data_IF_371794185090
#
_entry.id   IF_371794185090
#
_cell.length_a   1.000
_cell.length_b   1.000
_cell.length_c   1.000
_cell.angle_alpha   90.00
_cell.angle_beta   90.00
_cell.angle_gamma   90.00
#
_symmetry.space_group_name_H-M   'P 1'
#
loop_
_entity.id
_entity.type
_entity.pdbx_description
1 polymer ?
#
# COMPACT_ATOMS: atom_id res chain seq x y z
N UNK A 1 23.76 -18.64 3.64
CA UNK A 1 23.15 -17.72 1.97
C UNK A 1 22.73 -16.41 2.30
N UNK A 2 22.97 -15.52 1.92
CA UNK A 2 22.88 -14.28 2.33
C UNK A 2 21.91 -13.61 0.93
N UNK A 3 20.50 -13.59 1.29
CA UNK A 3 20.08 -12.98 0.35
C UNK A 3 20.37 -11.65 -0.18
N UNK A 4 20.35 -11.40 -1.14
CA UNK A 4 20.65 -9.93 -1.53
C UNK A 4 19.60 -8.92 -1.24
N UNK A 5 20.16 -7.78 -0.54
CA UNK A 5 19.28 -6.47 0.27
C UNK A 5 18.51 -6.40 -0.62
N UNK A 6 18.40 -6.02 -2.08
CA UNK A 6 17.38 -5.46 -3.06
C UNK A 6 16.58 -6.54 -3.06
N UNK A 7 16.79 -7.81 -3.30
CA UNK A 7 15.41 -8.81 -3.19
C UNK A 7 14.76 -8.63 -1.96
N UNK A 8 15.07 -8.46 -0.60
CA UNK A 8 14.52 -8.35 0.48
C UNK A 8 13.69 -7.08 0.34
N UNK A 9 14.46 -6.11 0.32
CA UNK A 9 13.23 -4.99 -0.06
C UNK A 9 12.06 -5.04 -0.70
N UNK A 10 12.80 -5.57 -1.59
CA UNK A 10 11.28 -6.13 -2.87
C UNK A 10 10.15 -6.86 -2.25
N UNK A 11 10.92 -7.95 -1.74
CA UNK A 11 9.73 -8.71 -1.08
C UNK A 11 8.93 -8.00 -0.03
N UNK A 12 9.75 -7.14 0.99
CA UNK A 12 8.95 -6.55 1.66
C UNK A 12 7.75 -5.80 0.89
N UNK A 13 8.02 -4.77 0.04
CA UNK A 13 7.17 -4.14 -1.11
C UNK A 13 5.74 -4.89 -0.94
N UNK A 14 6.19 -5.76 -1.87
CA UNK A 14 5.29 -6.68 -2.42
C UNK A 14 4.11 -7.33 -1.02
N UNK A 15 4.67 -7.94 -0.01
CA UNK A 15 3.76 -8.19 1.23
C UNK A 15 3.37 -6.75 1.71
N UNK A 16 3.47 -5.97 2.09
CA UNK A 16 2.88 -4.59 2.12
C UNK A 16 2.07 -4.30 1.53
N UNK A 17 2.24 -4.27 0.38
CA UNK A 17 1.47 -3.85 -0.83
C UNK A 17 0.01 -5.20 -0.71
N UNK A 18 0.18 -6.33 -0.31
CA UNK A 18 -0.78 -7.13 -0.48
C UNK A 18 -1.82 -7.22 0.83
N UNK A 19 -0.93 -6.67 2.27
CA UNK A 19 -1.16 -6.02 3.46
C UNK A 19 -2.29 -4.65 3.23
N UNK A 20 -1.97 -3.67 2.51
CA UNK A 20 -2.35 -2.53 2.06
C UNK A 20 -3.79 -2.69 1.27
N UNK A 21 -3.77 -3.88 0.08
CA UNK A 21 -4.89 -4.10 -0.32
C UNK A 21 -6.00 -4.82 0.55
N UNK A 22 -6.02 -5.85 1.06
CA UNK A 22 -6.38 -6.53 2.10
C UNK A 22 -7.22 -5.62 3.59
N UNK A 23 -6.46 -4.95 3.88
CA UNK A 23 -6.71 -3.96 4.44
C UNK A 23 -7.86 -3.02 4.23
N UNK A 24 -7.37 -2.90 3.03
CA UNK A 24 -8.70 -1.53 2.25
C UNK A 24 -9.83 -2.24 1.85
N UNK A 25 -9.30 -3.66 1.44
CA UNK A 25 -10.85 -4.49 0.91
C UNK A 25 -11.61 -4.25 2.50
N UNK A 26 -10.71 -5.36 3.34
CA UNK A 26 -11.99 -5.44 4.75
C UNK A 26 -12.89 -4.16 4.81
N UNK A 27 -11.71 -3.53 5.21
CA UNK A 27 -12.72 -1.97 5.24
C UNK A 27 -13.93 -1.38 4.83
N UNK A 28 -13.70 -1.38 3.83
CA UNK A 28 -14.69 -1.28 2.31
C UNK A 28 -16.00 -2.74 2.55
N UNK A 29 -15.42 -3.39 2.49
CA UNK A 29 -16.60 -4.82 3.12
C UNK A 29 -17.76 -4.31 4.21
N UNK A 30 -16.27 -4.49 5.09
CA UNK A 30 -17.38 -3.65 6.55
C UNK A 30 -18.49 -2.48 6.65
N UNK A 31 -17.88 -1.47 5.85
CA UNK A 31 -18.68 -0.61 5.75
C UNK A 31 -20.17 -0.51 4.82
N UNK A 32 -19.60 -1.83 3.44
CA UNK A 32 -20.58 -2.07 2.27
C UNK A 32 -22.17 -2.53 3.09
N UNK A 33 -21.61 -3.77 4.34
CA UNK A 33 -22.34 -4.38 4.85
C UNK A 33 -23.65 -3.23 5.92
N UNK A 34 -23.19 -2.49 5.74
CA UNK A 34 -23.70 -1.13 6.72
C UNK A 34 -24.93 -0.47 6.08
N UNK A 35 -24.22 -0.15 4.91
CA UNK A 35 -25.36 0.54 3.52
C UNK A 35 -25.94 -0.20 2.77
N UNK A 36 -25.78 -1.07 2.67
CA UNK A 36 -26.84 -2.41 2.08
C UNK A 36 -26.55 -2.36 0.38
N UNK A 37 -26.27 -1.18 0.14
CA UNK A 37 -27.11 -0.81 -1.22
C UNK A 37 -25.72 -1.06 -2.45
N UNK A 38 -24.50 -1.47 -1.73
CA UNK A 38 -23.29 -1.76 -2.78
C UNK A 38 -22.92 -3.46 -2.95
N UNK A 39 -23.18 -3.39 -4.38
CA UNK A 39 -22.27 -4.88 -4.41
C UNK A 39 -20.79 -4.72 -4.25
N UNK A 40 -20.78 -5.48 -2.91
CA UNK A 40 -19.58 -5.97 -2.18
C UNK A 40 -18.19 -6.30 -2.87
N UNK A 41 -18.20 -7.58 -3.67
CA UNK A 41 -16.83 -7.88 -4.61
C UNK A 41 -16.52 -7.05 -5.42
N UNK A 42 -17.41 -5.53 -6.10
CA UNK A 42 -16.96 -5.04 -6.93
C UNK A 42 -16.44 -3.46 -6.26
N UNK A 43 -17.05 -3.37 -4.84
CA UNK A 43 -16.22 -2.40 -3.89
C UNK A 43 -15.00 -2.59 -3.50
N UNK A 44 -15.25 -3.74 -2.50
CA UNK A 44 -13.75 -4.31 -2.15
C UNK A 44 -12.50 -4.35 -3.13
N UNK A 45 -12.81 -4.84 -4.62
CA UNK A 45 -11.44 -4.69 -5.08
C UNK A 45 -11.53 -3.35 -5.93
N UNK A 46 -11.88 -2.79 -6.20
CA UNK A 46 -11.82 -1.17 -6.37
C UNK A 46 -11.33 -0.54 -5.67
N UNK A 47 -11.53 -0.18 -4.07
CA UNK A 47 -10.70 0.22 -3.01
C UNK A 47 -9.29 -0.55 -2.93
N UNK A 48 -9.30 -1.97 -2.81
CA UNK A 48 -8.18 -2.35 -2.60
C UNK A 48 -6.99 -1.95 -4.02
N UNK A 49 -7.88 -2.06 -5.21
CA UNK A 49 -6.94 -1.27 -6.15
C UNK A 49 -6.46 0.27 -6.17
N UNK A 50 -7.55 0.98 -5.79
CA UNK A 50 -7.04 2.56 -5.83
C UNK A 50 -6.43 2.27 -4.42
N UNK A 51 -6.24 1.72 -3.49
CA UNK A 51 -5.35 1.66 -2.15
C UNK A 51 -3.86 1.18 -2.64
N UNK A 52 -3.68 0.33 -3.78
CA UNK A 52 -2.53 -0.15 -4.49
C UNK A 52 -1.78 0.90 -4.91
N UNK A 53 -2.71 1.44 -5.60
CA UNK A 53 -2.66 2.50 -7.06
C UNK A 53 -1.87 3.76 -6.30
N UNK A 54 -2.43 4.13 -5.03
CA UNK A 54 -1.61 5.38 -4.07
C UNK A 54 -0.95 4.98 -3.66
N UNK A 55 0.14 3.96 -3.34
CA UNK A 55 0.99 3.39 -2.88
C UNK A 55 2.37 3.70 -4.08
N UNK A 56 1.69 3.16 -4.96
CA UNK A 56 2.34 3.24 -6.49
C UNK A 56 3.20 4.57 -6.47
N UNK A 57 1.78 5.28 -6.42
CA UNK A 57 1.98 6.74 -6.89
C UNK A 57 2.91 7.30 -6.25
N UNK A 58 3.30 7.25 -5.05
CA UNK A 58 3.77 7.85 -3.66
C UNK A 58 5.61 7.64 -3.75
N UNK A 59 5.44 5.96 -4.34
CA UNK A 59 6.44 5.76 -4.53
C UNK A 59 7.02 6.24 -5.92
N UNK A 60 6.22 5.99 -6.84
CA UNK A 60 6.92 6.89 -7.88
C UNK A 60 7.35 8.14 -7.64
N UNK A 61 6.83 8.94 -7.13
CA UNK A 61 7.06 10.22 -6.52
C UNK A 61 8.12 10.34 -5.96
N UNK A 62 8.30 9.62 -5.03
CA UNK A 62 9.64 9.54 -4.05
C UNK A 62 10.87 9.06 -5.21
N UNK A 63 10.69 7.74 -5.70
CA UNK A 63 11.38 7.68 -6.74
C UNK A 63 12.02 8.29 -7.78
N UNK A 64 11.58 9.97 -7.75
CA UNK A 64 11.94 10.54 -8.98
C UNK A 64 13.72 11.08 -8.88
N UNK A 65 14.07 10.98 -7.76
CA UNK A 65 15.24 11.56 -7.98
C UNK A 65 16.24 10.84 -7.90
N UNK A 66 16.05 9.51 -8.21
CA UNK A 66 16.45 8.34 -8.22
C UNK A 66 17.12 7.63 -7.92
N UNK A 67 17.08 7.53 -6.57
CA UNK A 67 16.88 6.59 -5.38
C UNK A 67 15.96 7.04 -4.58
N UNK A 68 15.56 5.34 -4.04
CA UNK A 68 14.09 5.09 -2.91
C UNK A 68 14.88 4.82 -1.73
N UNK A 69 15.04 5.48 -0.89
CA UNK A 69 15.36 5.18 0.53
C UNK A 69 14.40 4.08 1.39
N UNK A 70 14.65 3.74 2.37
CA UNK A 70 13.26 2.66 3.54
C UNK A 70 12.63 3.44 4.31
N UNK A 71 12.98 4.79 4.19
CA UNK A 71 12.07 5.99 4.88
C UNK A 71 11.65 6.32 4.16
N UNK A 72 11.85 6.66 3.04
CA UNK A 72 10.80 7.23 1.77
C UNK A 72 9.68 6.05 1.53
N UNK A 73 9.84 5.00 1.49
CA UNK A 73 9.30 3.50 1.36
C UNK A 73 8.45 3.25 2.40
N UNK A 74 8.73 3.77 3.91
CA UNK A 74 7.81 3.84 4.66
C UNK A 74 7.10 4.72 4.93
N UNK A 75 6.95 5.94 4.09
CA UNK A 75 6.20 7.03 3.81
C UNK A 75 5.65 7.24 3.14
N UNK A 76 5.60 6.06 1.90
CA UNK A 76 4.67 6.30 0.84
C UNK A 76 3.99 5.58 1.60
N UNK A 77 4.13 4.02 2.50
CA UNK A 77 2.90 3.20 2.66
C UNK A 77 2.10 3.51 3.77
N UNK A 78 2.97 4.90 4.62
CA UNK A 78 1.90 5.69 5.31
C UNK A 78 1.08 6.61 4.89
N UNK A 79 1.81 7.23 4.01
CA UNK A 79 0.78 8.23 3.38
C UNK A 79 1.30 9.96 4.53
N UNK A 80 2.30 9.52 5.27
CA UNK A 80 2.54 10.47 6.05
C UNK A 80 4.11 10.83 6.25
N UNK A 81 4.40 11.53 5.97
CA UNK A 81 6.24 12.06 7.02
C UNK A 81 6.34 11.72 8.09
N UNK A 82 7.64 10.90 8.18
CA UNK A 82 7.84 10.16 9.81
C UNK A 82 8.63 11.58 10.21
N UNK A 83 7.92 12.20 11.03
CA UNK A 83 8.68 13.04 12.00
C UNK A 83 9.28 12.06 13.27
N UNK A 84 11.01 11.76 13.56
CA UNK A 84 11.37 11.45 14.92
C UNK A 84 11.77 12.95 15.62
N UNK A 85 10.84 12.94 16.87
CA UNK A 85 11.62 13.49 18.10
C UNK A 85 12.61 12.98 19.11
#
# INVERSE_FOLDING_TARGET
MTMPKALRVFTDILIRLVATFTASALSIISGAAIIGDIEMHKAALLAGFVSVAQVAQRLASAAIDGDLTAEEIDEAFLGAKITRK
#
